data_IF_188373422204
#
_entry.id   IF_188373422204
#
_cell.length_a   1.000
_cell.length_b   1.000
_cell.length_c   1.000
_cell.angle_alpha   90.00
_cell.angle_beta   90.00
_cell.angle_gamma   90.00
#
_symmetry.space_group_name_H-M   'P 1'
#
loop_
_entity.id
_entity.type
_entity.pdbx_description
1 polymer ?
#
# COMPACT_ATOMS: atom_id res chain seq x y z
N UNK A 1 4.27 -7.04 -11.99
CA UNK A 1 5.09 -6.97 -10.85
C UNK A 1 4.05 -6.80 -9.64
N UNK A 2 4.82 -7.70 -8.68
CA UNK A 2 3.81 -7.60 -7.55
C UNK A 2 4.22 -6.68 -6.61
N UNK A 3 3.37 -5.46 -6.27
CA UNK A 3 2.91 -4.26 -5.17
C UNK A 3 2.37 -4.82 -4.04
N UNK A 4 3.53 -4.81 -3.09
CA UNK A 4 3.02 -5.46 -1.28
C UNK A 4 2.41 -3.77 -1.15
N UNK A 5 1.23 -3.72 -0.20
CA UNK A 5 0.71 -2.46 0.04
C UNK A 5 0.38 -2.49 2.03
N UNK A 6 0.25 -2.16 2.70
CA UNK A 6 -0.67 -1.74 3.61
C UNK A 6 -1.65 -1.11 3.36
N UNK A 7 -2.51 -0.91 4.56
CA UNK A 7 -4.08 -0.34 4.40
C UNK A 7 -4.14 -0.11 5.63
N UNK A 8 -5.03 0.98 6.08
CA UNK A 8 -5.70 1.30 7.41
C UNK A 8 -6.63 1.79 7.01
N UNK A 9 -8.18 1.32 7.31
CA UNK A 9 -9.46 1.60 7.38
C UNK A 9 -9.90 2.45 8.52
N UNK A 10 -10.84 3.38 8.35
CA UNK A 10 -11.26 4.53 9.24
C UNK A 10 -12.82 4.03 8.62
N UNK A 11 -13.53 3.47 9.85
CA UNK A 11 -14.78 2.87 10.02
C UNK A 11 -15.99 4.19 10.23
N UNK A 12 -17.27 4.37 10.12
CA UNK A 12 -18.14 5.37 10.33
C UNK A 12 -18.39 5.66 11.61
N UNK A 13 -18.18 4.31 12.56
CA UNK A 13 -18.21 3.86 14.03
C UNK A 13 -17.35 4.61 14.74
N UNK A 14 -16.24 5.05 14.26
CA UNK A 14 -15.13 5.96 14.39
C UNK A 14 -13.75 4.64 15.17
N UNK A 15 -14.30 3.47 14.49
CA UNK A 15 -13.25 2.14 14.71
C UNK A 15 -12.37 2.42 13.68
N UNK A 16 -10.62 1.95 13.87
CA UNK A 16 -9.92 1.81 13.02
C UNK A 16 -9.43 0.95 12.85
N UNK A 17 -9.39 0.16 11.95
CA UNK A 17 -8.96 -1.04 11.28
C UNK A 17 -7.10 -0.95 10.70
N UNK A 18 -6.04 -0.96 11.50
CA UNK A 18 -4.97 -1.00 10.48
C UNK A 18 -4.36 -2.52 10.12
N UNK A 19 -4.04 -2.55 9.29
CA UNK A 19 -3.71 -4.14 8.98
C UNK A 19 -1.93 -4.43 9.15
N UNK A 20 -2.40 -5.55 10.28
CA UNK A 20 -1.28 -6.25 11.00
C UNK A 20 -0.38 -6.75 9.53
N UNK A 21 0.86 -7.08 9.43
CA UNK A 21 2.30 -6.97 8.81
C UNK A 21 1.96 -8.39 8.16
N UNK A 22 1.60 -8.99 8.92
CA UNK A 22 0.63 -10.52 8.23
C UNK A 22 0.26 -10.84 7.15
N UNK A 23 -0.81 -10.16 7.09
CA UNK A 23 -1.65 -9.88 5.74
C UNK A 23 -1.48 -9.34 4.78
N UNK A 24 -0.21 -8.72 4.34
CA UNK A 24 -0.13 -7.72 3.50
C UNK A 24 -1.16 -8.28 1.96
N UNK A 25 -1.66 -7.27 1.52
CA UNK A 25 -2.53 -7.10 0.22
C UNK A 25 -1.04 -6.76 -1.10
N UNK A 26 -1.63 -7.97 -2.02
CA UNK A 26 -0.31 -7.76 -3.34
C UNK A 26 -1.98 -7.08 -3.92
N UNK A 27 -1.21 -6.21 -5.07
CA UNK A 27 -2.01 -6.09 -6.61
C UNK A 27 -0.27 -6.23 -7.73
N UNK A 28 -1.05 -6.70 -8.68
CA UNK A 28 -0.19 -6.99 -9.70
C UNK A 28 -0.40 -5.31 -10.66
N UNK A 29 1.06 -4.64 -10.97
CA UNK A 29 1.07 -3.84 -11.49
C UNK A 29 2.04 -3.81 -12.53
N UNK A 30 1.91 -2.80 -13.56
CA UNK A 30 3.32 -2.19 -14.51
C UNK A 30 4.70 -1.59 -14.08
N UNK A 31 5.44 -1.74 -14.52
CA UNK A 31 6.93 -0.70 -13.91
C UNK A 31 6.33 0.71 -14.15
N UNK A 32 5.51 1.08 -14.44
CA UNK A 32 5.34 2.29 -14.82
C UNK A 32 4.34 3.04 -14.04
N UNK A 33 3.23 2.24 -13.82
CA UNK A 33 2.31 2.76 -12.28
C UNK A 33 3.15 2.81 -10.95
N UNK A 34 4.19 1.70 -10.77
CA UNK A 34 5.05 1.30 -10.02
C UNK A 34 5.89 2.75 -9.81
N UNK A 35 6.48 3.16 -11.03
CA UNK A 35 6.79 3.93 -10.58
C UNK A 35 6.54 5.53 -10.21
N UNK A 36 5.43 5.98 -10.76
CA UNK A 36 4.43 6.80 -10.44
C UNK A 36 4.11 7.26 -9.26
N UNK A 37 3.45 5.58 -8.14
CA UNK A 37 3.73 5.61 -7.19
C UNK A 37 4.84 6.25 -5.75
N UNK A 38 5.90 4.96 -6.55
CA UNK A 38 7.07 5.89 -5.39
C UNK A 38 6.91 7.56 -5.78
N UNK A 39 7.30 8.20 -6.94
CA UNK A 39 7.66 9.25 -7.23
C UNK A 39 6.55 10.48 -6.40
N UNK A 40 5.53 9.91 -6.42
CA UNK A 40 4.18 10.33 -5.82
C UNK A 40 4.48 10.62 -4.23
N UNK A 41 4.32 9.24 -3.69
CA UNK A 41 4.94 8.52 -2.57
C UNK A 41 6.11 9.60 -2.03
N UNK A 42 7.28 9.81 -2.72
CA UNK A 42 8.47 10.82 -2.34
C UNK A 42 8.19 12.05 -2.35
N UNK A 43 7.48 12.90 -3.18
CA UNK A 43 6.98 14.07 -3.32
C UNK A 43 5.82 14.65 -1.68
N UNK A 44 5.58 13.56 -1.42
CA UNK A 44 4.43 13.58 -0.03
C UNK A 44 2.84 13.51 -0.51
N UNK A 45 2.76 12.75 -2.16
CA UNK A 45 1.43 13.13 -2.20
C UNK A 45 0.84 11.47 -1.52
N UNK A 46 -0.78 11.90 -1.29
CA UNK A 46 -1.02 10.36 -1.03
C UNK A 46 -1.34 9.76 -2.16
N UNK A 47 -1.74 8.57 -2.31
CA UNK A 47 -0.83 7.28 -3.02
C UNK A 47 -2.82 7.46 -4.03
N UNK A 48 -3.80 7.60 -3.20
CA UNK A 48 -5.40 8.26 -4.06
C UNK A 48 -5.52 9.47 -4.69
N UNK A 49 -4.33 9.96 -5.11
CA UNK A 49 -4.28 11.63 -5.32
C UNK A 49 -3.52 11.46 -6.75
N UNK A 50 -2.58 10.29 -7.02
CA UNK A 50 -1.47 10.17 -7.55
C UNK A 50 -2.33 10.13 -9.51
N UNK A 51 -2.05 11.14 -10.52
CA UNK A 51 -2.50 10.72 -11.50
C UNK A 51 -2.39 9.63 -12.29
N UNK A 52 -3.14 8.82 -13.11
CA UNK A 52 -2.60 7.78 -14.12
C UNK A 52 -2.80 6.54 -12.94
N UNK A 53 -2.81 6.50 -12.40
CA UNK A 53 -3.08 4.84 -11.17
C UNK A 53 -4.09 4.59 -10.83
N UNK A 54 -5.54 5.57 -11.53
CA UNK A 54 -6.80 5.35 -10.62
C UNK A 54 -7.10 3.74 -10.80
N UNK A 55 -6.94 3.00 -11.70
CA UNK A 55 -7.70 1.69 -12.12
C UNK A 55 -6.96 0.90 -10.97
N UNK A 56 -5.64 1.47 -10.71
CA UNK A 56 -4.68 0.66 -10.05
C UNK A 56 -5.28 0.61 -8.27
N UNK A 57 -6.23 1.88 -7.94
CA UNK A 57 -6.34 2.48 -6.44
C UNK A 57 -7.42 1.80 -6.41
N UNK A 58 -8.56 1.74 -7.64
CA UNK A 58 -9.95 0.90 -7.70
C UNK A 58 -9.80 -0.43 -7.20
N UNK A 59 -8.60 -1.37 -7.99
CA UNK A 59 -8.26 -2.25 -7.61
C UNK A 59 -7.79 -3.05 -5.98
N UNK A 60 -7.19 -2.24 -5.91
CA UNK A 60 -6.61 -2.00 -4.09
C UNK A 60 -7.32 -1.85 -3.34
N UNK A 61 -8.60 -1.01 -3.50
CA UNK A 61 -9.35 -0.48 -2.95
C UNK A 61 -10.82 -1.39 -3.45
N UNK A 62 -10.95 -2.40 -3.61
CA UNK A 62 -11.94 -3.68 -4.15
C UNK A 62 -11.16 -5.23 -3.78
N UNK A 63 -10.07 -5.05 -3.39
CA UNK A 63 -9.78 -6.01 -2.57
C UNK A 63 -9.05 -5.64 -0.90
N UNK A 64 -8.64 -4.47 -0.40
CA UNK A 64 -9.09 -3.61 0.60
C UNK A 64 -10.47 -4.24 0.79
N UNK A 65 -11.63 -3.94 0.27
CA UNK A 65 -13.01 -4.22 1.00
C UNK A 65 -13.47 -5.76 0.85
N UNK A 66 -12.80 -6.81 -0.19
CA UNK A 66 -12.66 -8.15 -0.17
C UNK A 66 -12.50 -8.39 1.25
N UNK A 67 -11.34 -8.31 1.63
CA UNK A 67 -10.31 -8.71 2.79
C UNK A 67 -11.19 -8.11 3.99
N UNK A 68 -12.04 -6.99 4.19
CA UNK A 68 -12.26 -6.71 5.11
C UNK A 68 -13.64 -7.23 5.22
N UNK A 69 -14.60 -8.08 4.43
CA UNK A 69 -15.47 -8.77 4.11
C UNK A 69 -14.98 -10.36 5.28
N UNK A 70 -13.79 -10.36 5.34
CA UNK A 70 -13.20 -11.89 5.74
C UNK A 70 -12.38 -11.31 7.24
N UNK A 71 -12.42 -10.29 7.46
CA UNK A 71 -11.66 -9.69 8.74
C UNK A 71 -12.78 -9.32 10.01
N UNK A 72 -12.46 -9.49 11.26
CA UNK A 72 -12.77 -8.52 12.02
C UNK A 72 -12.48 -7.93 12.34
N UNK A 73 -13.10 -6.78 13.16
CA UNK A 73 -12.10 -5.77 13.70
C UNK A 73 -10.61 -5.74 14.68
N UNK A 74 -10.73 -7.12 15.59
CA UNK A 74 -9.84 -7.24 16.06
C UNK A 74 -9.03 -7.85 15.62
N UNK A 75 -8.33 -8.28 14.02
CA UNK A 75 -8.39 -8.73 13.27
C UNK A 75 -8.32 -10.25 13.19
N UNK A 76 -8.66 -11.06 13.47
CA UNK A 76 -8.86 -12.02 13.32
C UNK A 76 -9.58 -12.32 12.06
N UNK A 77 -9.18 -13.62 11.37
CA UNK A 77 -10.03 -14.31 10.21
C UNK A 77 -11.34 -14.93 10.12
N UNK A 78 -12.29 -14.33 10.13
CA UNK A 78 -13.89 -14.94 9.79
C UNK A 78 -13.79 -16.42 8.98
N UNK A 79 -14.44 -17.34 9.53
CA UNK A 79 -14.96 -17.97 8.87
C UNK A 79 -16.15 -18.33 8.03
N UNK A 80 -16.63 -17.32 7.73
CA UNK A 80 -17.77 -16.96 6.90
C UNK A 80 -17.75 -15.38 6.30
N UNK A 81 -17.87 -15.08 5.28
CA UNK A 81 -17.70 -13.71 4.62
C UNK A 81 -18.68 -13.19 5.62
N UNK A 82 -18.67 -11.32 5.27
CA UNK A 82 -19.84 -10.53 5.71
C UNK A 82 -21.13 -10.50 5.00
N UNK A 83 -21.84 -10.58 5.23
CA UNK A 83 -23.30 -10.74 4.39
C UNK A 83 -23.13 -9.03 3.66
N UNK A 84 -23.31 -8.01 4.48
CA UNK A 84 -22.71 -6.76 3.98
C UNK A 84 -21.91 -6.07 4.53
N UNK A 85 -21.06 -5.45 3.02
CA UNK A 85 -20.56 -4.12 3.57
C UNK A 85 -19.93 -3.03 5.08
N UNK A 86 -19.35 -3.21 5.76
CA UNK A 86 -19.10 -2.30 6.82
C UNK A 86 -19.35 -0.79 5.97
N UNK A 87 -19.67 0.19 6.33
CA UNK A 87 -19.49 1.67 6.14
C UNK A 87 -18.33 2.04 6.65
N UNK A 88 -17.28 2.23 5.88
CA UNK A 88 -16.10 2.73 5.36
C UNK A 88 -16.17 4.41 5.38
N UNK A 89 -15.30 4.82 6.46
CA UNK A 89 -15.65 6.88 6.29
C UNK A 89 -14.22 6.68 5.11
N UNK A 90 -13.09 6.04 5.70
CA UNK A 90 -11.85 6.20 4.90
C UNK A 90 -10.88 5.05 4.65
N UNK A 91 -9.82 5.01 3.30
CA UNK A 91 -9.00 3.97 3.45
C UNK A 91 -8.06 4.51 2.87
N UNK A 92 -6.48 4.81 4.11
CA UNK A 92 -5.57 5.20 4.06
C UNK A 92 -4.59 4.20 3.43
N UNK A 93 -4.04 4.27 2.24
CA UNK A 93 -2.74 3.22 2.09
C UNK A 93 -1.31 3.65 1.94
N UNK A 94 -0.71 2.57 2.32
CA UNK A 94 0.46 2.88 2.96
C UNK A 94 2.28 2.46 2.12
N UNK A 95 2.77 2.31 1.37
CA UNK A 95 4.22 1.54 1.16
C UNK A 95 4.50 1.00 2.28
N UNK A 96 4.52 -0.46 1.82
CA UNK A 96 5.33 -1.49 2.54
C UNK A 96 6.63 -1.11 3.27
N UNK A 97 7.29 -1.47 4.55
CA UNK A 97 8.89 -1.01 4.61
C UNK A 97 9.79 -1.65 3.44
N UNK A 98 9.53 -2.55 3.25
CA UNK A 98 10.02 -3.13 2.10
C UNK A 98 10.39 -2.69 0.76
N UNK A 99 9.81 -1.90 0.18
CA UNK A 99 9.46 -1.05 -0.82
C UNK A 99 11.06 0.06 -0.57
N UNK A 100 10.44 0.50 0.48
CA UNK A 100 11.20 1.82 0.87
C UNK A 100 12.86 1.19 1.23
N UNK A 101 13.28 0.19 1.67
CA UNK A 101 14.42 -0.74 1.15
C UNK A 101 14.80 -1.00 0.24
N UNK A 102 13.66 -1.30 -0.50
CA UNK A 102 14.39 -1.37 -2.15
C UNK A 102 15.47 -0.68 -2.46
N UNK A 103 14.12 0.69 -2.16
CA UNK A 103 14.91 2.36 -2.73
C UNK A 103 15.41 2.70 -2.13
N UNK A 104 16.06 2.40 -1.27
CA UNK A 104 17.11 2.83 0.24
C UNK A 104 18.41 2.29 -0.18
N UNK A 105 17.95 0.69 -0.54
CA UNK A 105 19.26 -0.34 -1.43
C UNK A 105 19.68 0.27 -2.60
N UNK A 106 18.66 0.39 -3.96
CA UNK A 106 19.79 0.98 -4.83
C UNK A 106 19.89 2.34 -4.70
N UNK A 107 19.96 3.60 -3.87
CA UNK A 107 20.43 5.04 -3.62
C UNK A 107 21.85 4.78 -3.47
N UNK A 108 22.04 3.76 -2.29
CA UNK A 108 23.34 3.41 -2.31
C UNK A 108 24.41 2.97 -3.21
N UNK A 109 23.48 1.90 -3.74
CA UNK A 109 24.16 1.05 -5.17
C UNK A 109 24.48 2.16 -6.17
N UNK A 110 23.90 3.18 -6.81
CA UNK A 110 23.87 4.47 -7.64
C UNK A 110 25.01 5.46 -7.26
N UNK A 111 25.02 5.65 -5.43
CA UNK A 111 25.89 6.55 -4.81
C UNK A 111 27.30 5.71 -4.75
N UNK A 112 28.02 4.62 -5.18
CA UNK A 112 29.16 4.30 -5.22
C UNK A 112 30.00 4.32 -6.35
N UNK A 113 29.70 5.27 -6.95
CA UNK A 113 30.56 5.75 -8.49
C UNK A 113 31.08 7.29 -8.37
N UNK A 114 31.21 7.86 -7.20
CA UNK A 114 31.84 9.16 -7.05
C UNK A 114 32.60 9.49 -5.75
N UNK A 115 33.02 8.46 -4.90
CA UNK A 115 34.16 8.49 -3.88
C UNK A 115 35.55 8.03 -3.97
N UNK A 116 36.31 7.27 -5.43
CA UNK A 116 37.38 7.33 -5.45
C UNK A 116 37.77 7.91 -6.85
N UNK A 117 37.71 9.14 -6.85
CA UNK A 117 38.88 10.53 -7.20
C UNK A 117 39.44 10.99 -6.48
N UNK A 118 40.95 11.44 -6.29
CA UNK A 118 41.40 12.19 -5.70
C UNK A 118 41.38 12.18 -4.03
N UNK A 119 42.57 11.65 -3.45
CA UNK A 119 44.13 11.65 -3.40
C UNK A 119 44.69 10.70 -3.34
#
# INVERSE_FOLDING_TARGET
>A
MRFHFQYKVIYESGDIFEQNRRNELCVDITQEEYKKIITGVLQGISIKQIEGISEVITKMTEDVLFADRWMNKNGSMRSTPLKKNRKISEIEFFMTENELQRIKRKKIRSGCWNARRSR
#
